data_IF_896073361587
#
_entry.id   IF_896073361587
#
_cell.length_a   1.000
_cell.length_b   1.000
_cell.length_c   1.000
_cell.angle_alpha   90.00
_cell.angle_beta   90.00
_cell.angle_gamma   90.00
#
_symmetry.space_group_name_H-M   'P 1'
#
loop_
_entity.id
_entity.type
_entity.pdbx_description
1 polymer ?
#
# COMPACT_ATOMS: atom_id res chain seq x y z
N UNK A 1 -6.21 1.24 9.06
CA UNK A 1 -5.48 0.47 8.85
C UNK A 1 -6.31 -0.90 9.60
N UNK A 2 -7.07 -0.46 10.86
CA UNK A 2 -7.60 -1.71 11.66
C UNK A 2 -8.73 -2.48 10.88
N UNK A 3 -9.69 -1.39 10.16
CA UNK A 3 -10.78 -1.78 9.20
C UNK A 3 -9.90 -3.11 8.16
N UNK A 4 -8.90 -2.56 7.34
CA UNK A 4 -7.97 -3.56 6.44
C UNK A 4 -8.13 -4.84 7.16
N UNK A 5 -7.32 -4.39 8.52
CA UNK A 5 -7.21 -6.14 9.04
C UNK A 5 -7.91 -6.95 9.15
N UNK A 6 -9.51 -6.02 9.84
CA UNK A 6 -10.29 -6.93 10.21
C UNK A 6 -10.95 -7.64 8.85
N UNK A 7 -11.06 -6.91 7.57
CA UNK A 7 -11.53 -7.27 6.60
C UNK A 7 -10.91 -8.87 5.85
N UNK A 8 -9.49 -8.61 6.44
CA UNK A 8 -8.55 -9.84 5.99
C UNK A 8 -8.63 -10.76 6.34
N UNK A 9 -8.76 -10.89 8.43
CA UNK A 9 -9.06 -11.71 9.31
C UNK A 9 -10.55 -12.33 9.04
N UNK A 10 -11.46 -12.00 8.44
CA UNK A 10 -12.65 -12.52 7.47
C UNK A 10 -12.60 -13.54 6.56
N UNK A 11 -11.31 -13.33 6.00
CA UNK A 11 -11.40 -14.52 5.29
C UNK A 11 -9.85 -15.15 4.64
N UNK A 12 -9.51 -15.95 5.04
CA UNK A 12 -8.00 -15.83 4.80
C UNK A 12 -7.54 -16.33 3.53
N UNK A 13 -6.40 -15.92 3.59
CA UNK A 13 -5.95 -15.96 1.65
C UNK A 13 -4.52 -15.41 1.69
N UNK A 14 -4.26 -15.35 0.70
CA UNK A 14 -2.63 -14.96 0.06
C UNK A 14 -2.40 -13.54 0.40
N UNK A 15 -1.96 -12.58 0.91
CA UNK A 15 -2.13 -10.96 0.95
C UNK A 15 -1.40 -10.34 0.44
N UNK A 16 -1.23 -9.23 -0.24
CA UNK A 16 0.01 -8.80 -0.70
C UNK A 16 -0.12 -7.28 -0.04
N UNK A 17 0.58 -6.76 0.94
CA UNK A 17 0.68 -5.58 1.56
C UNK A 17 1.71 -4.50 1.07
N UNK A 18 1.19 -3.50 0.60
CA UNK A 18 1.73 -2.27 -0.56
C UNK A 18 1.86 -1.32 0.23
N UNK A 19 1.85 -1.74 1.44
CA UNK A 19 1.84 -0.22 2.48
C UNK A 19 2.72 0.24 3.44
N UNK A 20 4.09 -0.08 2.79
CA UNK A 20 5.06 -0.10 3.25
C UNK A 20 5.68 -0.68 4.45
N UNK A 21 6.59 -0.07 5.12
CA UNK A 21 7.01 -0.57 6.50
C UNK A 21 5.73 -0.20 7.93
N UNK A 22 5.21 1.17 7.78
CA UNK A 22 4.30 1.92 9.30
C UNK A 22 2.85 1.46 8.19
N UNK A 23 2.30 0.25 9.60
CA UNK A 23 0.64 -0.60 9.86
C UNK A 23 0.75 -2.03 9.48
N UNK A 24 1.91 -2.44 9.21
CA UNK A 24 2.06 -3.83 9.19
C UNK A 24 1.49 -4.42 10.64
N UNK A 25 1.84 -3.99 11.98
CA UNK A 25 1.43 -4.38 13.26
C UNK A 25 0.03 -4.53 12.80
N UNK A 26 -0.51 -3.87 12.90
CA UNK A 26 -2.22 -3.66 12.62
C UNK A 26 -2.54 -5.19 11.78
N UNK A 27 -1.67 -6.19 11.46
CA UNK A 27 -2.16 -7.45 11.21
C UNK A 27 -1.14 -8.61 11.64
N UNK A 28 -0.34 -8.25 12.67
CA UNK A 28 0.15 -9.03 13.44
C UNK A 28 0.03 -10.31 13.89
N UNK A 29 -1.52 -10.26 14.45
CA UNK A 29 -2.31 -11.16 15.51
C UNK A 29 -2.82 -11.94 13.88
N UNK A 30 -2.87 -12.04 12.70
CA UNK A 30 -3.56 -12.91 11.73
C UNK A 30 -2.41 -13.92 12.07
N UNK A 31 -3.18 -15.00 11.83
CA UNK A 31 -1.93 -16.72 11.90
C UNK A 31 -2.74 -17.07 10.97
N UNK A 32 -3.55 -16.93 10.13
CA UNK A 32 -4.60 -17.55 9.56
C UNK A 32 -4.17 -17.40 8.03
N UNK A 33 -4.13 -16.09 7.44
CA UNK A 33 -3.86 -15.58 6.17
C UNK A 33 -1.72 -15.99 6.25
N UNK A 34 -1.23 -15.55 4.96
CA UNK A 34 0.01 -15.48 4.41
C UNK A 34 0.31 -14.07 3.60
N UNK A 35 1.25 -13.42 4.38
CA UNK A 35 1.17 -12.03 3.67
C UNK A 35 3.08 -12.14 2.93
N UNK A 36 2.65 -11.25 1.60
CA UNK A 36 3.87 -10.61 1.00
C UNK A 36 3.75 -9.40 1.66
N UNK A 37 5.46 -8.53 2.40
CA UNK A 37 4.94 -7.70 2.25
C UNK A 37 6.08 -6.79 1.50
N UNK A 38 6.26 -5.66 1.31
CA UNK A 38 6.33 -5.09 0.36
C UNK A 38 6.85 -3.45 1.01
N UNK A 39 8.19 -3.41 1.55
CA UNK A 39 8.85 -1.92 1.96
C UNK A 39 10.22 -1.81 1.43
N UNK A 40 10.37 -0.28 1.95
CA UNK A 40 11.86 0.03 1.29
C UNK A 40 13.24 -0.88 2.40
N UNK A 41 12.56 -0.44 3.52
CA UNK A 41 12.94 -0.67 4.89
C UNK A 41 12.39 -1.60 4.80
N UNK A 42 13.06 -2.73 6.07
CA UNK A 42 12.09 -3.81 7.09
C UNK A 42 11.18 -3.33 8.17
N UNK A 43 10.22 -3.69 8.05
CA UNK A 43 8.95 -3.31 9.30
C UNK A 43 9.88 -3.43 10.86
N UNK A 44 10.30 -2.63 11.87
CA UNK A 44 10.45 -2.38 13.13
C UNK A 44 9.52 -2.85 13.92
N UNK A 45 8.04 -3.25 13.52
CA UNK A 45 7.01 -3.43 14.38
C UNK A 45 6.70 -4.83 14.40
N UNK A 46 5.52 -5.29 15.40
CA UNK A 46 5.39 -7.05 15.08
C UNK A 46 4.94 -7.38 14.01
N UNK A 47 5.20 -8.40 13.17
CA UNK A 47 4.70 -8.63 11.73
C UNK A 47 3.73 -10.22 12.18
N UNK A 48 2.72 -10.08 11.13
CA UNK A 48 1.59 -11.83 11.05
C UNK A 48 3.20 -12.77 11.13
N UNK A 49 2.72 -13.72 11.95
CA UNK A 49 3.70 -15.07 11.60
C UNK A 49 4.26 -15.61 10.90
N UNK A 50 2.66 -15.68 9.48
CA UNK A 50 3.18 -16.30 8.03
C UNK A 50 3.67 -14.87 7.20
N UNK A 51 4.56 -15.05 6.66
CA UNK A 51 5.21 -13.57 6.16
C UNK A 51 6.59 -13.46 5.44
N UNK A 52 6.70 -12.89 4.26
CA UNK A 52 7.88 -12.87 3.22
C UNK A 52 8.01 -11.54 3.10
N UNK A 53 9.04 -11.06 3.82
CA UNK A 53 9.33 -9.09 3.95
C UNK A 53 9.96 -9.75 2.06
N UNK A 54 9.59 -8.39 1.54
CA UNK A 54 10.23 -8.11 -0.36
C UNK A 54 10.95 -6.89 -0.07
N UNK A 55 11.99 -6.90 0.26
CA UNK A 55 13.19 -5.06 0.56
C UNK A 55 13.22 -4.84 -0.99
N UNK A 56 12.30 -4.08 -1.37
CA UNK A 56 12.37 -3.23 -2.63
C UNK A 56 11.87 -1.32 -2.56
N UNK A 57 12.93 -0.72 -3.96
CA UNK A 57 12.01 0.31 -4.04
C UNK A 57 11.73 0.61 -5.60
N UNK A 58 10.60 1.27 -5.79
CA UNK A 58 10.22 1.23 -7.50
C UNK A 58 11.30 2.17 -8.10
N UNK A 59 10.97 2.69 -9.64
CA UNK A 59 9.73 2.36 -9.77
C UNK A 59 9.58 0.93 -9.91
N UNK A 60 8.28 0.32 -10.42
CA UNK A 60 7.64 -0.63 -10.52
C UNK A 60 6.55 -1.14 -12.33
N UNK A 61 7.03 -1.86 -12.56
CA UNK A 61 5.96 -2.10 -13.97
C UNK A 61 4.76 -3.19 -13.78
N UNK A 62 3.82 -2.81 -14.89
CA UNK A 62 2.69 -4.03 -14.17
C UNK A 62 2.93 -5.06 -14.68
N UNK A 63 3.97 -5.40 -15.72
CA UNK A 63 4.10 -6.81 -16.09
C UNK A 63 5.00 -7.50 -15.09
N UNK A 64 5.87 -6.83 -14.35
CA UNK A 64 6.79 -7.56 -12.64
C UNK A 64 6.02 -7.30 -11.79
N UNK A 65 4.80 -6.42 -11.82
CA UNK A 65 3.75 -6.81 -10.62
C UNK A 65 3.00 -8.54 -10.78
N UNK A 66 2.62 -8.03 -12.13
CA UNK A 66 2.01 -9.42 -12.53
C UNK A 66 2.60 -10.46 -11.82
N UNK A 67 4.07 -10.74 -12.67
CA UNK A 67 4.66 -11.85 -12.50
C UNK A 67 4.95 -11.88 -10.90
N UNK A 68 5.15 -11.20 -10.08
CA UNK A 68 5.14 -11.29 -8.57
C UNK A 68 3.90 -11.70 -7.99
N UNK A 69 2.66 -11.45 -8.72
CA UNK A 69 1.62 -11.61 -7.72
C UNK A 69 1.07 -13.19 -8.19
N UNK A 70 1.61 -13.67 -9.66
CA UNK A 70 1.34 -14.85 -9.49
C UNK A 70 2.49 -15.76 -9.26
N UNK A 71 3.73 -15.43 -9.25
CA UNK A 71 4.39 -16.66 -8.41
C UNK A 71 4.32 -16.91 -6.73
N UNK A 72 3.48 -15.52 -6.13
CA UNK A 72 3.52 -15.95 -4.93
C UNK A 72 2.20 -16.17 -4.46
N UNK A 73 1.01 -16.27 -5.59
CA UNK A 73 -0.10 -16.84 -5.82
C UNK A 73 -1.21 -15.81 -4.95
N UNK A 74 -1.10 -14.23 -5.36
CA UNK A 74 -1.50 -13.52 -4.01
C UNK A 74 -3.14 -13.43 -4.76
N UNK A 75 -3.98 -13.21 -3.32
CA UNK A 75 -5.41 -13.52 -3.22
C UNK A 75 -6.44 -12.25 -3.36
N UNK A 76 -4.97 -11.18 -2.53
CA UNK A 76 -5.74 -10.22 -2.04
C UNK A 76 -4.72 -9.00 -1.90
N UNK A 77 -4.80 -7.72 -2.38
CA UNK A 77 -3.98 -6.79 -2.38
C UNK A 77 -4.92 -5.85 -1.20
N UNK A 78 -3.94 -5.47 -0.12
CA UNK A 78 -3.72 -3.75 0.83
C UNK A 78 -3.23 -2.70 0.27
N UNK A 79 -3.97 -1.58 -0.24
CA UNK A 79 -3.00 -0.97 -0.42
C UNK A 79 -3.06 0.22 0.30
N UNK A 80 -2.40 1.42 0.72
CA UNK A 80 -2.07 2.79 0.95
C UNK A 80 -3.11 3.85 -0.58
N UNK A 81 -4.07 4.05 -0.18
CA UNK A 81 -3.91 5.60 -1.54
C UNK A 81 -3.41 6.56 -1.45
N UNK A 82 -2.24 6.64 -1.79
CA UNK A 82 -0.87 7.48 -1.65
C UNK A 82 -0.53 8.19 -2.68
N UNK A 83 -1.37 8.14 -3.98
CA UNK A 83 -1.60 9.34 -4.64
C UNK A 83 -0.24 9.55 -5.49
N UNK A 84 -0.39 9.72 -6.97
CA UNK A 84 0.51 9.65 -7.34
C UNK A 84 0.61 8.85 -8.97
N UNK A 85 1.51 9.53 -9.98
CA UNK A 85 1.29 8.99 -10.99
C UNK A 85 2.72 7.33 -11.41
N UNK A 86 3.18 7.02 -10.25
CA UNK A 86 4.19 5.75 -9.97
C UNK A 86 3.49 4.82 -9.39
N UNK A 87 1.89 5.06 -8.86
CA UNK A 87 1.01 4.04 -8.23
C UNK A 87 0.27 2.98 -8.86
N UNK A 88 0.17 2.97 -10.15
CA UNK A 88 -0.97 1.95 -10.95
C UNK A 88 -0.16 0.99 -10.86
N UNK A 89 0.76 0.78 -11.18
CA UNK A 89 1.28 -0.59 -11.95
C UNK A 89 1.18 -2.11 -10.93
N UNK A 90 0.86 -1.97 -9.67
CA UNK A 90 0.18 -2.87 -8.49
C UNK A 90 -1.74 -2.82 -8.74
N UNK A 91 -1.83 -1.85 -8.96
CA UNK A 91 -3.53 -1.56 -8.96
C UNK A 91 -3.88 -2.16 -10.93
N UNK A 92 -3.45 -1.89 -12.05
CA UNK A 92 -2.95 -2.30 -12.90
C UNK A 92 -3.11 -3.85 -13.17
N UNK A 93 -1.93 -4.36 -12.49
CA UNK A 93 -1.90 -5.79 -12.36
C UNK A 93 -2.72 -6.93 -11.47
N UNK A 94 -3.17 -5.86 -10.60
CA UNK A 94 -4.26 -6.57 -9.75
C UNK A 94 -5.51 -6.84 -10.19
N UNK A 95 -5.83 -5.74 -11.45
CA UNK A 95 -7.03 -5.93 -12.40
C UNK A 95 -6.69 -6.87 -13.56
N UNK A 96 -6.20 -7.17 -13.80
CA UNK A 96 -5.47 -8.14 -14.47
C UNK A 96 -5.60 -8.92 -14.36
N UNK A 97 -5.44 -9.50 -13.55
CA UNK A 97 -5.27 -10.81 -12.24
C UNK A 97 -6.82 -11.15 -11.72
N UNK A 98 -7.60 -10.26 -11.78
CA UNK A 98 -8.82 -10.18 -11.10
C UNK A 98 -8.97 -10.47 -9.68
N UNK A 99 -7.49 -9.82 -9.30
CA UNK A 99 -7.29 -9.72 -7.39
C UNK A 99 -8.02 -8.89 -6.64
N UNK A 100 -8.80 -8.72 -5.98
CA UNK A 100 -9.51 -7.79 -5.43
C UNK A 100 -8.70 -6.77 -4.75
N UNK A 101 -8.94 -5.90 -4.16
CA UNK A 101 -8.15 -4.63 -3.92
C UNK A 101 -8.76 -4.13 -2.37
N UNK A 102 -8.02 -4.04 -1.53
CA UNK A 102 -8.73 -3.10 -0.25
C UNK A 102 -7.98 -2.06 0.08
N UNK A 103 -8.56 -0.93 -0.23
CA UNK A 103 -8.06 0.46 -0.63
C UNK A 103 -8.09 1.00 0.95
N UNK A 104 -6.84 1.03 1.31
CA UNK A 104 -6.89 2.18 2.61
C UNK A 104 -7.05 3.62 2.38
N UNK A 105 -8.11 4.56 2.78
CA UNK A 105 -8.49 5.71 2.29
C UNK A 105 -6.92 6.60 2.90
N UNK A 106 -6.73 8.19 2.26
CA UNK A 106 -5.92 8.81 2.66
C UNK A 106 -6.71 9.25 3.95
N UNK A 107 -6.07 9.68 5.37
CA UNK A 107 -6.79 10.41 6.32
C UNK A 107 -7.38 11.82 6.00
N UNK A 108 -8.01 12.22 6.52
CA UNK A 108 -8.72 13.61 6.62
C UNK A 108 -7.74 15.07 6.57
N UNK A 109 -6.67 15.24 6.08
CA UNK A 109 -6.11 16.54 6.20
C UNK A 109 -6.94 17.99 6.78
N UNK A 110 -6.34 18.31 8.24
CA UNK A 110 -6.65 19.08 9.12
C UNK A 110 -7.09 20.57 7.84
N UNK A 111 -8.06 21.20 7.94
CA UNK A 111 -8.37 22.46 6.99
C UNK A 111 -7.26 23.45 7.26
N UNK A 112 -6.05 23.53 6.26
CA UNK A 112 -4.94 24.41 5.74
C UNK A 112 -5.61 25.84 5.23
N UNK A 113 -4.94 26.78 5.57
CA UNK A 113 -5.09 28.32 4.46
C UNK A 113 -5.06 28.10 3.04
N UNK A 114 -4.41 26.78 2.51
CA UNK A 114 -4.05 26.89 1.56
C UNK A 114 -3.70 25.37 0.42
N UNK A 115 -4.47 24.95 -0.25
CA UNK A 115 -4.42 23.82 -0.97
C UNK A 115 -4.36 23.71 -1.93
N UNK A 116 -3.55 22.72 -2.99
CA UNK A 116 -2.77 22.99 -4.50
C UNK A 116 -2.63 21.50 -5.00
N UNK A 117 -2.86 21.32 -6.16
CA UNK A 117 -1.96 20.16 -6.49
C UNK A 117 -1.60 20.35 -7.75
N UNK A 118 -0.87 21.46 -7.50
CA UNK A 118 0.00 22.12 -9.13
C UNK A 118 1.40 22.50 -7.73
N UNK A 119 2.80 22.19 -8.35
CA UNK A 119 3.82 22.62 -7.72
C UNK A 119 4.22 24.49 -8.07
N UNK A 120 3.83 25.16 -9.35
CA UNK A 120 3.40 26.54 -9.08
C UNK A 120 2.62 27.17 -8.31
N UNK A 121 1.71 26.99 -7.65
CA UNK A 121 0.82 27.34 -6.62
C UNK A 121 1.22 27.72 -5.53
N UNK A 122 1.97 26.81 -4.83
CA UNK A 122 3.05 26.60 -4.42
C UNK A 122 4.02 27.63 -4.42
N UNK A 123 5.11 27.72 -5.00
CA UNK A 123 5.56 28.35 -5.09
C UNK A 123 5.55 29.86 -5.24
N UNK A 124 4.34 30.22 -5.55
CA UNK A 124 3.66 31.73 -5.90
C UNK A 124 3.09 31.64 -4.21
N UNK A 125 2.39 30.53 -3.66
CA UNK A 125 2.17 31.23 -2.27
C UNK A 125 3.02 31.65 -1.53
N UNK A 126 4.23 30.87 -1.58
CA UNK A 126 5.30 31.18 -0.71
C UNK A 126 6.27 32.55 -0.79
N UNK A 127 6.03 32.82 -2.20
CA UNK A 127 6.68 34.07 -2.53
C UNK A 127 5.46 35.48 -1.77
N UNK A 128 4.25 34.93 -1.68
CA UNK A 128 3.79 36.02 -1.15
C UNK A 128 3.50 36.52 0.41
N UNK A 129 4.50 35.23 1.11
CA UNK A 129 4.22 35.29 2.27
C UNK A 129 5.42 35.59 3.07
N UNK A 130 6.53 36.08 2.00
CA UNK A 130 8.24 36.18 2.47
C UNK A 130 8.06 37.73 2.22
#
# INVERSE_FOLDING_TARGET
MTEAATIVAQQPRRVFLTIGRQGVDAFAENASSWFLIRSIDAPDTSMPPHHEVLLARGPFDSAGEIELMRSRGIELVVSKNSGGAMTEAKLVAARELRIPIVMIDRPRTPPGDFETGAVDDVVSWLRRRL
#
